data_IF_831375242746
#
_entry.id   IF_831375242746
#
_cell.length_a   1.000
_cell.length_b   1.000
_cell.length_c   1.000
_cell.angle_alpha   90.00
_cell.angle_beta   90.00
_cell.angle_gamma   90.00
#
_symmetry.space_group_name_H-M   'P 1'
#
loop_
_entity.id
_entity.type
_entity.pdbx_description
1 polymer ?
#
# COMPACT_ATOMS: atom_id res chain seq x y z
N UNK A 1 27.45 -12.26 -54.97
CA UNK A 1 26.99 -11.26 -54.28
C UNK A 1 26.08 -11.10 -53.73
N UNK A 2 25.90 -10.98 -51.97
CA UNK A 2 24.65 -11.10 -51.37
C UNK A 2 24.33 -9.88 -51.36
N UNK A 3 23.15 -9.93 -51.20
CA UNK A 3 21.92 -8.58 -51.33
C UNK A 3 21.73 -8.11 -49.88
N UNK A 4 22.29 -6.89 -49.85
CA UNK A 4 22.05 -6.00 -48.32
C UNK A 4 20.80 -6.21 -47.40
N UNK A 5 20.27 -7.12 -46.71
CA UNK A 5 18.95 -6.50 -45.52
C UNK A 5 18.98 -5.38 -45.08
N UNK A 6 18.06 -4.27 -45.87
CA UNK A 6 18.18 -3.20 -45.35
C UNK A 6 17.18 -3.75 -43.62
N UNK A 7 18.00 -3.42 -42.54
CA UNK A 7 16.89 -3.48 -41.47
C UNK A 7 16.08 -2.40 -41.23
N UNK A 8 14.75 -2.39 -41.65
CA UNK A 8 13.22 -1.74 -41.21
C UNK A 8 13.75 -1.01 -39.84
N UNK A 9 13.79 0.62 -39.84
CA UNK A 9 13.81 1.13 -38.59
C UNK A 9 12.55 0.90 -37.84
N UNK A 10 12.10 0.24 -36.43
CA UNK A 10 11.40 0.15 -35.84
C UNK A 10 10.98 2.05 -35.37
N UNK A 11 9.99 2.18 -36.02
CA UNK A 11 9.30 3.64 -35.71
C UNK A 11 8.45 3.63 -34.54
N UNK A 12 8.94 4.15 -32.92
CA UNK A 12 8.28 4.28 -32.24
C UNK A 12 7.20 5.65 -32.10
N UNK A 13 6.07 5.59 -31.81
CA UNK A 13 5.04 6.37 -31.82
C UNK A 13 4.46 7.06 -30.02
N UNK A 14 4.58 7.83 -29.80
CA UNK A 14 4.60 8.32 -28.52
C UNK A 14 2.93 8.24 -28.30
N UNK A 15 2.14 7.44 -27.73
CA UNK A 15 1.07 7.13 -26.83
C UNK A 15 0.45 7.88 -25.76
N UNK A 16 -0.41 9.00 -25.48
CA UNK A 16 -1.06 9.41 -24.37
C UNK A 16 -1.82 9.17 -23.81
N UNK A 17 -1.50 8.04 -22.19
CA UNK A 17 -2.63 7.55 -21.63
C UNK A 17 -2.92 8.78 -20.67
N UNK A 18 -4.79 9.39 -21.16
CA UNK A 18 -4.89 9.46 -19.47
C UNK A 18 -5.45 9.28 -18.67
N UNK A 19 -4.67 9.33 -17.52
CA UNK A 19 -5.04 8.82 -16.33
C UNK A 19 -6.67 9.96 -15.57
N UNK A 20 -7.05 8.57 -15.09
CA UNK A 20 -8.19 9.55 -14.44
C UNK A 20 -8.10 10.82 -13.42
N UNK A 21 -6.91 11.09 -12.51
CA UNK A 21 -6.25 12.20 -11.96
C UNK A 21 -5.67 13.70 -12.94
N UNK A 22 -5.97 13.28 -14.29
CA UNK A 22 -5.34 14.63 -14.82
C UNK A 22 -4.11 14.21 -15.60
N UNK A 23 -3.05 13.29 -15.01
CA UNK A 23 -2.08 13.04 -15.22
C UNK A 23 -1.62 12.34 -16.81
N UNK A 24 -0.69 12.85 -17.65
CA UNK A 24 -0.67 12.33 -19.06
C UNK A 24 1.01 11.41 -18.19
N UNK A 25 0.70 10.11 -19.11
CA UNK A 25 2.01 9.27 -19.23
C UNK A 25 2.09 8.96 -20.65
N UNK A 26 3.43 9.24 -21.05
CA UNK A 26 3.64 8.67 -22.64
C UNK A 26 4.29 7.87 -22.13
N UNK A 27 3.77 6.56 -23.39
CA UNK A 27 4.09 5.18 -23.43
C UNK A 27 4.96 5.53 -24.97
N UNK A 28 5.64 4.36 -25.18
CA UNK A 28 6.33 4.43 -26.77
C UNK A 28 6.15 2.72 -27.33
N UNK A 29 4.78 3.18 -27.62
CA UNK A 29 4.73 1.84 -28.58
C UNK A 29 5.56 1.32 -30.23
N UNK A 30 5.81 0.80 -29.91
CA UNK A 30 6.95 -0.15 -31.16
C UNK A 30 5.71 -0.99 -32.15
N UNK A 31 5.87 -0.78 -33.44
CA UNK A 31 5.20 -1.32 -33.93
C UNK A 31 6.25 -2.18 -34.66
N UNK A 32 6.20 -3.43 -34.25
CA UNK A 32 6.66 -4.65 -35.07
C UNK A 32 6.19 -5.60 -36.29
N UNK A 33 6.44 -5.33 -37.51
CA UNK A 33 6.04 -6.03 -38.35
C UNK A 33 5.57 -7.33 -38.32
N UNK A 34 4.94 -8.37 -38.10
CA UNK A 34 4.57 -9.72 -38.49
C UNK A 34 4.78 -10.62 -36.98
N UNK A 35 3.62 -11.28 -36.87
CA UNK A 35 3.85 -12.62 -35.75
C UNK A 35 3.70 -12.42 -34.47
N UNK A 36 2.94 -11.30 -33.70
CA UNK A 36 2.91 -11.10 -32.44
C UNK A 36 1.68 -10.69 -31.69
N UNK A 37 0.34 -10.37 -32.06
CA UNK A 37 -0.95 -10.31 -31.60
C UNK A 37 -0.47 -10.75 -29.84
N UNK A 38 -0.02 -11.98 -29.35
CA UNK A 38 0.36 -12.36 -28.29
C UNK A 38 1.44 -11.50 -27.70
N UNK A 39 2.39 -11.25 -28.29
CA UNK A 39 3.55 -10.36 -27.59
C UNK A 39 3.32 -9.02 -27.22
N UNK A 40 2.27 -8.00 -28.27
CA UNK A 40 1.99 -7.38 -27.67
C UNK A 40 0.88 -6.69 -26.28
N UNK A 41 0.31 -8.05 -26.32
CA UNK A 41 -0.86 -8.10 -25.34
C UNK A 41 0.38 -8.75 -24.23
N UNK A 42 1.26 -9.00 -24.16
CA UNK A 42 2.03 -9.46 -23.02
C UNK A 42 2.39 -8.04 -22.32
N UNK A 43 3.06 -7.95 -23.30
CA UNK A 43 4.06 -6.13 -23.25
C UNK A 43 2.81 -5.10 -22.28
N UNK A 44 1.74 -5.41 -23.16
CA UNK A 44 0.34 -3.93 -22.43
C UNK A 44 0.07 -4.46 -20.97
N UNK A 45 -0.17 -6.37 -20.96
CA UNK A 45 -0.52 -6.72 -19.70
C UNK A 45 0.51 -6.00 -18.79
N UNK A 46 2.12 -6.59 -18.62
CA UNK A 46 3.08 -5.87 -17.55
C UNK A 46 3.27 -4.24 -17.56
N UNK A 47 3.29 -3.85 -18.43
CA UNK A 47 2.96 -2.37 -18.47
C UNK A 47 1.63 -2.02 -17.45
N UNK A 48 0.45 -2.70 -17.91
CA UNK A 48 -0.93 -2.46 -17.02
C UNK A 48 -0.30 -2.75 -15.29
N UNK A 49 0.40 -4.00 -15.33
CA UNK A 49 0.17 -4.40 -13.93
C UNK A 49 1.48 -3.69 -13.05
N UNK A 50 2.24 -2.92 -13.63
CA UNK A 50 3.56 -1.94 -13.03
C UNK A 50 2.90 -0.61 -13.02
N UNK A 51 2.08 -0.28 -13.75
CA UNK A 51 1.28 0.47 -13.51
C UNK A 51 0.60 0.95 -12.19
N UNK A 52 -0.73 -0.39 -12.03
CA UNK A 52 -1.27 -0.96 -10.99
C UNK A 52 -0.37 -1.07 -9.61
N UNK A 53 1.04 -1.31 -9.93
CA UNK A 53 1.43 -1.40 -8.48
C UNK A 53 2.00 -0.24 -8.35
N UNK A 54 3.18 0.36 -8.79
CA UNK A 54 2.81 1.74 -8.70
C UNK A 54 1.91 2.53 -8.39
N UNK A 55 0.83 2.65 -8.52
CA UNK A 55 -0.88 3.28 -8.25
C UNK A 55 -1.18 2.49 -6.43
N UNK A 56 -0.59 1.63 -6.38
CA UNK A 56 -0.64 0.93 -4.89
C UNK A 56 0.35 1.37 -3.65
N UNK A 57 1.43 1.73 -4.53
CA UNK A 57 2.35 1.65 -3.64
C UNK A 57 1.93 3.18 -2.20
N UNK A 58 2.46 2.47 -1.54
CA UNK A 58 2.24 3.35 0.25
C UNK A 58 2.47 4.19 0.05
N UNK A 59 3.55 4.97 -1.12
CA UNK A 59 3.85 6.69 -0.72
C UNK A 59 3.43 6.96 -2.00
N UNK A 60 2.74 6.53 -3.38
CA UNK A 60 1.81 7.12 -3.85
C UNK A 60 0.74 7.60 -3.38
N UNK A 61 -0.01 6.52 -2.76
CA UNK A 61 -1.09 6.58 -1.65
C UNK A 61 -1.30 7.88 -0.73
N UNK A 62 -0.43 7.90 0.22
CA UNK A 62 0.21 9.02 0.94
C UNK A 62 0.23 10.29 0.60
N UNK A 63 0.98 10.43 -0.69
CA UNK A 63 1.35 11.34 -1.34
C UNK A 63 0.05 12.00 -1.98
N UNK A 64 -0.74 11.03 -2.42
CA UNK A 64 -1.67 11.73 -3.17
C UNK A 64 -3.15 11.84 -2.12
N UNK A 65 -3.17 11.40 -1.06
CA UNK A 65 -4.18 12.14 0.19
C UNK A 65 -3.21 13.16 0.50
N UNK A 66 -2.32 13.37 0.75
CA UNK A 66 -1.50 14.51 1.14
C UNK A 66 -1.61 15.96 0.07
N UNK A 67 -1.72 15.66 -1.49
CA UNK A 67 -2.09 17.19 -2.10
C UNK A 67 -3.47 17.42 -2.38
N UNK A 68 -4.12 16.22 -1.97
CA UNK A 68 -5.17 16.23 -1.98
C UNK A 68 -6.42 17.19 -0.44
N UNK A 69 -5.29 16.90 0.66
CA UNK A 69 -5.91 17.61 2.07
C UNK A 69 -5.73 19.06 2.04
N UNK A 70 -5.01 19.32 0.96
CA UNK A 70 -4.77 20.96 0.63
C UNK A 70 -6.11 21.04 0.38
N UNK A 71 -6.72 20.80 -0.41
CA UNK A 71 -7.96 21.47 -0.53
C UNK A 71 -8.96 21.42 0.41
N UNK A 72 -9.56 22.35 0.88
CA UNK A 72 -10.50 22.26 1.32
C UNK A 72 -12.19 21.71 1.28
N UNK A 73 -12.59 22.08 -0.29
CA UNK A 73 -13.73 21.18 -1.06
C UNK A 73 -13.63 20.02 -1.02
N UNK A 74 -12.51 19.03 -1.02
CA UNK A 74 -12.24 18.07 -1.68
C UNK A 74 -12.73 16.43 -0.64
N UNK A 75 -13.30 16.00 -1.06
CA UNK A 75 -14.48 15.12 -0.17
C UNK A 75 -13.66 13.53 -0.47
N UNK A 76 -12.78 12.66 0.26
CA UNK A 76 -12.53 11.63 0.36
C UNK A 76 -13.12 10.87 -0.25
N UNK A 77 -13.16 10.00 -1.20
CA UNK A 77 -14.34 8.76 -1.05
C UNK A 77 -13.02 7.42 -0.79
N UNK A 78 -13.77 6.02 -0.69
CA UNK A 78 -13.38 4.78 -0.76
C UNK A 78 -12.11 5.12 0.62
N UNK A 79 -11.63 5.66 1.22
CA UNK A 79 -10.60 5.62 2.51
C UNK A 79 -10.71 3.97 2.78
N UNK A 80 -11.43 3.66 2.99
CA UNK A 80 -11.89 2.17 3.66
C UNK A 80 -10.52 1.27 2.52
N UNK A 81 -10.62 1.22 1.58
CA UNK A 81 -9.60 0.37 0.69
C UNK A 81 -8.72 0.61 0.41
N UNK A 82 -7.87 1.87 1.37
CA UNK A 82 -6.75 1.59 1.72
C UNK A 82 -6.52 0.20 2.70
N UNK A 83 -7.54 0.08 3.64
CA UNK A 83 -6.64 -1.16 4.20
C UNK A 83 -6.32 -2.22 3.76
N UNK A 84 -7.18 -2.21 2.35
CA UNK A 84 -6.93 -3.94 1.78
C UNK A 84 -5.56 -3.99 1.29
N UNK A 85 -4.70 -2.83 0.93
CA UNK A 85 -3.69 -2.56 0.60
C UNK A 85 -1.98 -3.63 1.95
N UNK A 86 -1.64 -4.33 1.43
CA UNK A 86 -0.56 -5.11 2.08
C UNK A 86 0.36 -4.52 2.25
N UNK A 87 0.98 -3.76 1.19
CA UNK A 87 2.04 -2.64 1.48
C UNK A 87 1.75 -1.68 2.66
N UNK A 88 0.90 -1.00 2.78
CA UNK A 88 0.47 -0.28 4.04
C UNK A 88 0.92 -1.00 5.73
N UNK A 89 0.66 -2.40 5.31
CA UNK A 89 0.62 -2.90 6.81
C UNK A 89 2.42 -3.35 6.98
N UNK A 90 3.10 -3.27 5.85
CA UNK A 90 4.57 -3.27 5.97
C UNK A 90 5.46 -2.52 6.66
N UNK A 91 4.70 -1.28 5.56
CA UNK A 91 4.82 0.35 6.38
C UNK A 91 5.02 0.75 7.88
N UNK A 92 3.47 0.28 8.31
CA UNK A 92 3.20 0.24 9.47
C UNK A 92 3.84 0.02 10.68
N UNK A 93 4.69 -1.53 10.26
CA UNK A 93 4.54 -2.63 10.95
C UNK A 93 6.59 -1.61 10.80
N UNK A 94 6.99 -1.15 10.07
CA UNK A 94 8.41 -0.71 10.43
C UNK A 94 8.47 0.41 11.16
N UNK A 95 6.98 1.09 10.85
CA UNK A 95 7.12 2.20 11.97
C UNK A 95 6.78 1.87 13.26
N UNK A 96 6.14 0.80 13.63
CA UNK A 96 6.26 0.46 14.82
C UNK A 96 7.10 0.11 15.78
N UNK A 97 8.30 -1.43 14.54
CA UNK A 97 9.25 -1.91 15.15
C UNK A 97 10.63 -0.84 15.49
N UNK A 98 10.47 0.00 14.96
CA UNK A 98 11.54 1.57 15.06
C UNK A 98 10.97 2.07 16.29
N UNK A 99 9.80 2.03 16.75
CA UNK A 99 9.78 2.48 18.23
C UNK A 99 9.83 2.06 19.47
N UNK A 100 10.70 2.51 20.83
CA UNK A 100 10.27 2.10 22.12
C UNK A 100 9.16 1.80 22.51
N UNK A 101 9.36 -0.25 23.23
CA UNK A 101 8.23 -0.48 23.49
C UNK A 101 7.19 -1.22 22.46
N UNK A 102 7.74 -1.73 21.39
CA UNK A 102 7.25 -2.41 20.24
C UNK A 102 7.47 -3.90 20.93
N UNK A 103 7.73 -4.39 21.54
CA UNK A 103 7.70 -5.73 22.52
C UNK A 103 6.44 -5.90 23.20
N UNK A 104 6.04 -4.73 23.82
CA UNK A 104 4.84 -4.90 24.57
C UNK A 104 3.94 -5.42 24.07
N UNK A 105 3.52 -6.95 24.63
CA UNK A 105 2.18 -7.99 24.34
C UNK A 105 1.10 -6.80 24.89
N UNK A 106 0.35 -7.21 23.88
CA UNK A 106 -1.37 -6.48 24.15
C UNK A 106 -2.00 -7.53 25.35
N UNK A 107 -3.04 -7.87 25.23
CA UNK A 107 -4.29 -8.49 25.98
C UNK A 107 -4.00 -10.57 25.08
N UNK A 108 -3.75 -10.21 23.90
CA UNK A 108 -3.57 -11.78 23.01
C UNK A 108 -2.43 -11.86 23.61
N UNK A 109 -1.61 -11.64 24.24
CA UNK A 109 -0.12 -12.49 24.30
C UNK A 109 0.90 -11.94 23.52
N UNK A 110 0.72 -11.79 22.30
CA UNK A 110 1.27 -11.41 20.94
C UNK A 110 2.04 -10.11 21.26
N UNK A 111 3.43 -10.11 20.35
CA UNK A 111 4.31 -9.18 20.00
C UNK A 111 4.30 -9.07 18.56
N UNK A 112 5.33 -8.03 18.59
CA UNK A 112 6.16 -7.86 17.29
C UNK A 112 6.35 -8.48 16.49
N UNK A 113 7.45 -9.75 16.96
CA UNK A 113 8.34 -10.85 16.39
C UNK A 113 7.01 -12.17 15.64
N UNK A 114 5.72 -12.18 16.15
CA UNK A 114 4.97 -12.51 15.56
C UNK A 114 4.49 -12.15 14.52
N UNK A 115 5.11 -11.27 13.63
CA UNK A 115 4.30 -10.62 12.45
C UNK A 115 4.63 -11.83 11.28
N UNK A 116 3.67 -12.19 10.54
CA UNK A 116 3.52 -12.82 9.64
C UNK A 116 2.96 -12.50 7.96
N UNK A 117 3.04 -12.70 6.73
CA UNK A 117 2.43 -12.72 5.95
C UNK A 117 0.96 -12.89 6.07
N UNK A 118 0.66 -14.55 6.59
CA UNK A 118 -0.32 -14.76 6.27
C UNK A 118 -1.59 -14.12 7.52
N UNK A 119 -1.04 -13.43 8.37
CA UNK A 119 -1.45 -12.38 9.74
C UNK A 119 -2.14 -11.43 8.94
N UNK A 120 -1.52 -10.75 7.84
CA UNK A 120 -1.67 -9.74 7.28
C UNK A 120 -3.00 -10.24 6.69
N UNK A 121 -2.66 -10.75 5.59
CA UNK A 121 -3.80 -11.63 4.57
C UNK A 121 -5.04 -11.97 5.90
N UNK A 122 -5.43 -12.20 6.73
CA UNK A 122 -6.53 -12.53 7.76
C UNK A 122 -6.92 -11.34 8.13
N UNK A 123 -5.76 -10.28 8.34
CA UNK A 123 -6.39 -9.07 8.91
C UNK A 123 -7.11 -8.56 7.67
N UNK A 124 -6.64 -8.06 6.35
CA UNK A 124 -6.97 -8.07 5.28
C UNK A 124 -8.59 -8.50 5.12
N UNK A 125 -8.52 -9.41 5.24
CA UNK A 125 -10.14 -10.47 4.99
C UNK A 125 -10.95 -9.76 6.20
N UNK A 126 -10.77 -10.15 7.13
CA UNK A 126 -11.80 -10.14 8.15
C UNK A 126 -12.33 -8.48 8.11
N UNK A 127 -11.41 -7.13 7.08
CA UNK A 127 -11.60 -6.38 7.20
C UNK A 127 -12.69 -6.32 5.68
N UNK A 128 -12.06 -7.17 4.74
CA UNK A 128 -13.30 -6.86 3.82
C UNK A 128 -14.71 -7.29 3.92
N UNK A 129 -14.57 -8.69 4.57
CA UNK A 129 -15.79 -9.08 4.84
C UNK A 129 -16.76 -8.42 6.24
N UNK A 130 -15.70 -7.55 6.88
CA UNK A 130 -16.53 -6.69 7.71
C UNK A 130 -16.26 -7.35 9.10
N UNK A 131 -16.10 -8.71 9.08
CA UNK A 131 -16.17 -9.82 10.84
C UNK A 131 -14.61 -8.89 11.60
N UNK A 132 -14.11 -8.15 11.44
CA UNK A 132 -13.03 -7.45 11.71
C UNK A 132 -13.81 -7.14 13.44
N UNK A 133 -13.46 -7.81 14.82
CA UNK A 133 -13.73 -7.11 15.71
C UNK A 133 -12.29 -7.12 16.56
N UNK A 134 -12.08 -5.38 17.48
CA UNK A 134 -11.20 -5.06 18.37
C UNK A 134 -10.73 -5.99 19.49
N UNK A 135 -9.61 -6.26 19.40
CA UNK A 135 -9.68 -7.10 21.01
C UNK A 135 -9.60 -6.04 22.03
N UNK A 136 -9.74 -6.14 22.81
CA UNK A 136 -9.68 -5.34 24.76
C UNK A 136 -8.19 -5.17 25.07
N UNK A 137 -8.03 -3.81 25.34
CA UNK A 137 -7.16 -3.59 25.50
C UNK A 137 -6.31 -4.21 27.02
N UNK A 138 -5.26 -4.38 26.84
CA UNK A 138 -4.13 -4.82 28.36
C UNK A 138 -4.08 -3.47 29.47
N UNK A 139 -4.71 -3.20 30.53
CA UNK A 139 -4.44 -1.88 31.51
C UNK A 139 -3.47 -2.88 32.21
N UNK A 140 -2.27 -1.55 31.59
CA UNK A 140 -0.92 -1.09 32.27
C UNK A 140 -1.09 0.14 33.10
N UNK A 141 -0.64 -0.32 34.65
CA UNK A 141 -0.09 1.31 35.23
C UNK A 141 1.20 1.79 35.31
N UNK A 142 1.26 2.74 34.77
CA UNK A 142 2.52 3.69 34.56
C UNK A 142 2.66 4.98 35.64
N UNK A 143 3.85 4.89 36.35
CA UNK A 143 3.91 5.93 37.39
C UNK A 143 4.08 7.60 36.72
N UNK A 144 3.96 8.29 37.47
CA UNK A 144 3.72 9.82 37.15
C UNK A 144 4.65 9.92 37.75
N UNK A 145 5.24 11.58 37.38
CA UNK A 145 6.66 12.53 38.18
C UNK A 145 6.06 12.54 39.41
N UNK A 146 4.67 12.90 39.81
CA UNK A 146 4.04 13.07 41.11
C UNK A 146 3.69 12.08 41.97
N UNK A 147 4.19 10.97 41.38
CA UNK A 147 3.75 9.42 42.52
C UNK A 147 2.81 9.11 42.19
N UNK A 148 1.92 9.34 41.62
CA UNK A 148 0.36 9.00 41.04
C UNK A 148 0.20 7.60 39.93
N UNK A 149 -0.23 6.76 39.82
CA UNK A 149 -0.26 5.86 38.68
C UNK A 149 -1.74 6.35 37.85
N UNK A 150 -0.98 6.35 36.37
CA UNK A 150 -2.36 6.41 35.30
C UNK A 150 -2.30 5.43 34.43
N UNK A 151 -3.67 4.50 34.61
CA UNK A 151 -4.02 3.64 33.89
C UNK A 151 -3.37 4.02 31.92
N UNK A 152 -2.76 3.15 31.23
CA UNK A 152 -2.46 2.80 29.96
C UNK A 152 -3.30 1.71 29.56
N UNK A 153 -3.77 1.79 27.76
CA UNK A 153 -4.18 0.67 27.48
C UNK A 153 -3.46 0.14 26.01
N UNK A 154 -2.83 -1.24 26.08
CA UNK A 154 -2.07 -1.41 25.04
C UNK A 154 -3.01 -2.35 24.84
N UNK A 155 -3.01 -1.92 23.45
CA UNK A 155 -3.94 -3.10 22.74
C UNK A 155 -3.25 -4.21 21.86
N UNK A 156 -4.11 -5.08 21.30
CA UNK A 156 -3.09 -6.28 20.83
C UNK A 156 -2.55 -5.90 19.32
N UNK A 157 -1.82 -6.82 19.31
CA UNK A 157 -0.56 -6.46 18.06
C UNK A 157 -1.43 -6.00 16.77
N UNK A 158 -2.55 -7.15 16.41
CA UNK A 158 -3.36 -6.67 15.31
C UNK A 158 -3.87 -5.09 15.42
N UNK A 159 -4.66 -5.19 16.14
CA UNK A 159 -5.27 -3.61 16.33
C UNK A 159 -4.27 -2.52 16.35
N UNK A 160 -2.42 -2.53 17.04
CA UNK A 160 -1.68 -1.55 16.91
C UNK A 160 -1.19 -1.35 15.51
N UNK A 161 -1.07 -2.41 14.24
CA UNK A 161 -0.93 -2.18 13.07
C UNK A 161 -2.17 -1.44 12.65
N UNK A 162 -2.95 -2.37 12.84
CA UNK A 162 -4.29 -0.91 12.15
C UNK A 162 -4.43 0.09 12.39
N UNK A 163 -4.24 0.63 13.49
CA UNK A 163 -4.45 1.45 14.11
C UNK A 163 -3.13 2.57 13.51
N UNK A 164 -1.66 2.18 13.23
CA UNK A 164 -0.49 2.65 12.56
C UNK A 164 -1.08 2.87 11.41
N UNK A 165 -1.87 2.02 10.47
CA UNK A 165 -2.41 2.41 9.39
C UNK A 165 -2.95 3.65 9.30
N UNK A 166 -4.22 3.55 10.07
CA UNK A 166 -5.11 4.44 10.51
C UNK A 166 -4.23 5.85 10.50
N UNK A 167 -3.16 5.98 11.04
CA UNK A 167 -2.53 6.96 11.48
C UNK A 167 -1.60 7.81 10.23
N UNK A 168 -1.54 6.81 9.79
CA UNK A 168 -0.75 7.17 8.21
C UNK A 168 -1.22 8.24 6.73
N UNK A 169 -2.54 7.30 7.02
CA UNK A 169 -3.83 8.10 6.47
C UNK A 169 -4.49 9.33 6.85
#
# INVERSE_FOLDING_TARGET
MPKSERRKAIRYRPMKIRQGNGASVVVWAGESPVHGEGKQLIILMQITENVRDIMRSPEYVLNSLTEHSENLNYKFERLYRIFFNEEMYYVAYQRIYAKPGNMTAGADGKTIDQMSLNRIEQLITSLKDESYQPQPSKRVYIPKKNGKMRPLGVPAFNDKLLQEVVRMI
#
